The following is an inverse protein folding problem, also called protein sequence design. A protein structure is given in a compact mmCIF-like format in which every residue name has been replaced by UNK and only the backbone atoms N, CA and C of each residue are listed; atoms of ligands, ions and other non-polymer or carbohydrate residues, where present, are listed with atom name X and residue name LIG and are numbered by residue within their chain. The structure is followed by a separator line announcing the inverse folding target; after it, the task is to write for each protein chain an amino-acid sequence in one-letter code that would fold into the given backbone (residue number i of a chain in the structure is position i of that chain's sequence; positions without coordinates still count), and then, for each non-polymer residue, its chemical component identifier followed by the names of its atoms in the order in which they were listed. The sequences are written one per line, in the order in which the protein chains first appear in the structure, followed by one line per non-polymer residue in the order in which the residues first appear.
data_IF_251028459395
#
_entry.id   IF_251028459395
#
_cell.length_a   1.000
_cell.length_b   1.000
_cell.length_c   1.000
_cell.angle_alpha   90.00
_cell.angle_beta   90.00
_cell.angle_gamma   90.00
#
_symmetry.space_group_name_H-M   'P 1'
#
loop_
_entity.id
_entity.type
_entity.pdbx_description
1 polymer ?
#
# COMPACT_ATOMS: atom_id res chain seq x y z
N UNK A 1 15.89 -6.06 2.66
CA UNK A 1 16.91 -7.52 2.06
C UNK A 1 16.03 -8.63 1.69
N UNK A 2 15.91 -8.24 0.30
CA UNK A 2 15.20 -9.43 -0.36
C UNK A 2 15.70 -10.99 -0.61
N UNK A 3 17.35 -10.49 -0.81
CA UNK A 3 17.92 -11.29 -0.84
C UNK A 3 17.87 -12.74 0.24
N UNK A 4 17.71 -12.53 1.52
CA UNK A 4 17.62 -13.67 2.23
C UNK A 4 16.16 -14.05 2.81
N UNK A 5 15.07 -13.62 2.84
CA UNK A 5 13.55 -13.80 2.63
C UNK A 5 13.52 -15.56 2.76
N UNK A 6 13.93 -16.01 1.43
CA UNK A 6 13.74 -17.42 1.22
C UNK A 6 14.43 -17.94 2.25
N UNK A 7 15.64 -18.12 2.80
CA UNK A 7 16.64 -18.53 3.68
C UNK A 7 15.91 -18.19 5.19
N UNK A 8 14.83 -17.54 5.50
CA UNK A 8 14.90 -17.31 6.72
C UNK A 8 12.87 -17.75 6.97
N UNK A 9 12.64 -18.13 5.83
CA UNK A 9 10.93 -19.45 5.86
C UNK A 9 10.92 -20.44 6.53
N UNK A 10 10.08 -20.58 7.24
CA UNK A 10 9.61 -21.79 8.29
C UNK A 10 10.20 -22.88 7.41
N UNK A 11 10.16 -23.92 7.74
CA UNK A 11 10.17 -25.11 7.22
C UNK A 11 8.47 -25.87 6.80
N UNK A 12 7.62 -25.49 7.19
CA UNK A 12 6.02 -25.84 7.03
C UNK A 12 5.64 -24.73 6.17
N UNK A 13 6.30 -23.61 5.44
CA UNK A 13 5.83 -22.50 4.55
C UNK A 13 5.30 -22.69 2.96
N UNK A 14 5.78 -24.16 3.07
CA UNK A 14 4.71 -24.83 1.64
C UNK A 14 4.07 -23.93 0.73
N UNK A 15 4.98 -22.95 0.18
CA UNK A 15 4.40 -21.91 -1.08
C UNK A 15 3.61 -20.79 -0.55
N UNK A 16 3.25 -20.79 0.85
CA UNK A 16 2.76 -19.62 1.86
C UNK A 16 1.35 -19.20 2.20
N UNK A 17 1.45 -19.13 3.16
CA UNK A 17 0.37 -19.08 4.01
C UNK A 17 -0.54 -18.21 3.71
N UNK A 18 -2.21 -18.39 3.82
CA UNK A 18 -2.82 -17.34 3.14
C UNK A 18 -2.84 -16.11 3.99
N UNK A 19 -2.76 -15.91 5.40
CA UNK A 19 -2.51 -14.56 6.22
C UNK A 19 -1.45 -13.97 6.06
N UNK A 20 -0.51 -14.26 5.08
CA UNK A 20 0.84 -13.36 4.68
C UNK A 20 0.49 -13.21 4.03
N UNK A 21 0.86 -11.49 3.65
CA UNK A 21 1.33 -10.61 2.31
C UNK A 21 3.20 -9.86 2.37
N UNK A 22 4.08 -10.40 1.58
CA UNK A 22 5.05 -9.91 1.48
C UNK A 22 4.97 -8.48 1.09
N UNK A 23 5.16 -7.43 1.15
CA UNK A 23 5.56 -6.00 0.35
C UNK A 23 6.70 -5.91 0.58
N UNK A 24 7.49 -5.69 -0.82
CA UNK A 24 8.98 -4.93 -1.11
C UNK A 24 9.36 -3.63 -1.05
N UNK A 25 9.68 -2.87 -0.65
CA UNK A 25 9.44 -1.27 -0.58
C UNK A 25 10.49 -1.05 -1.92
N UNK A 26 10.19 -0.12 -2.70
CA UNK A 26 10.74 0.53 -3.90
C UNK A 26 10.57 1.88 -4.15
N UNK A 27 12.36 2.14 -3.83
CA UNK A 27 12.23 3.61 -3.41
C UNK A 27 12.42 4.87 -4.68
N UNK A 28 12.69 3.72 -5.66
CA UNK A 28 13.36 4.43 -7.03
C UNK A 28 13.53 3.09 -7.71
N UNK A 29 13.57 3.71 -9.19
CA UNK A 29 13.83 2.21 -10.66
C UNK A 29 14.83 1.26 -9.95
N UNK A 30 16.42 1.41 -9.37
CA UNK A 30 18.02 1.02 -8.87
C UNK A 30 16.81 -0.30 -8.63
N UNK A 31 16.25 -0.10 -6.96
CA UNK A 31 15.89 -0.90 -6.09
C UNK A 31 14.53 -1.65 -6.21
N UNK A 32 13.85 -1.22 -7.68
CA UNK A 32 12.72 -2.08 -7.81
C UNK A 32 13.26 -3.27 -8.81
N UNK A 33 14.29 -2.43 -10.26
CA UNK A 33 14.82 -3.64 -10.93
C UNK A 33 15.76 -4.67 -9.54
N UNK A 34 16.35 -4.36 -8.69
CA UNK A 34 17.23 -5.01 -7.91
C UNK A 34 16.22 -5.76 -7.23
N UNK A 35 15.29 -5.91 -6.52
CA UNK A 35 14.21 -6.24 -5.40
C UNK A 35 13.13 -7.15 -6.07
N UNK A 36 11.98 -6.53 -6.99
CA UNK A 36 11.37 -7.37 -7.50
C UNK A 36 11.37 -8.50 -8.13
N UNK A 37 12.72 -8.44 -9.22
CA UNK A 37 12.47 -10.22 -9.95
C UNK A 37 12.60 -10.84 -8.75
N UNK A 38 13.42 -11.26 -7.37
CA UNK A 38 13.22 -11.85 -6.35
C UNK A 38 12.23 -12.09 -5.82
N UNK A 39 11.22 -10.98 -5.70
CA UNK A 39 9.67 -10.55 -5.48
C UNK A 39 8.89 -11.58 -5.97
N UNK A 40 9.05 -11.71 -6.95
CA UNK A 40 8.19 -12.84 -8.44
C UNK A 40 8.67 -14.13 -8.21
N UNK A 41 9.64 -14.50 -7.90
CA UNK A 41 10.12 -15.73 -7.60
C UNK A 41 10.05 -16.11 -6.09
N UNK A 42 9.74 -15.26 -4.72
CA UNK A 42 9.28 -15.94 -3.73
C UNK A 42 8.14 -16.49 -3.84
N UNK A 43 8.36 -17.51 -2.98
CA UNK A 43 7.16 -18.58 -2.48
C UNK A 43 5.92 -18.14 -1.82
N UNK A 44 5.28 -16.94 -2.21
CA UNK A 44 4.09 -16.44 -1.07
C UNK A 44 3.20 -16.19 -2.16
N UNK A 45 1.98 -16.17 -1.47
CA UNK A 45 1.15 -16.01 -2.09
C UNK A 45 0.17 -14.84 -2.56
N UNK A 46 0.50 -13.56 -1.71
CA UNK A 46 0.31 -12.53 -1.47
C UNK A 46 1.63 -11.70 -1.80
N UNK A 47 1.73 -10.73 -2.82
CA UNK A 47 2.60 -9.82 -2.89
C UNK A 47 1.95 -8.44 -3.08
N UNK A 48 2.77 -7.51 -2.73
CA UNK A 48 2.70 -5.95 -3.04
C UNK A 48 3.77 -5.26 -3.01
N UNK A 49 3.93 -4.01 -3.54
CA UNK A 49 5.09 -3.01 -3.49
C UNK A 49 4.63 -1.93 -2.72
N UNK A 50 5.53 -1.33 -1.95
CA UNK A 50 5.73 -0.61 -0.77
C UNK A 50 6.83 0.64 -1.39
N UNK A 51 6.07 1.75 -2.88
CA UNK A 51 6.80 2.93 -3.11
C UNK A 51 7.05 3.72 -2.13
N UNK A 52 7.29 3.58 -0.76
CA UNK A 52 7.26 4.60 0.01
C UNK A 52 9.05 4.29 0.98
N UNK A 53 9.82 5.57 0.92
CA UNK A 53 9.29 6.65 0.52
C UNK A 53 9.69 6.44 -0.99
N UNK A 54 8.74 7.31 -2.15
CA UNK A 54 9.00 7.30 -3.76
C UNK A 54 10.31 8.53 -3.92
N UNK A 55 11.45 8.59 -3.79
CA UNK A 55 12.32 9.76 -4.03
C UNK A 55 12.88 9.54 -5.46
N UNK A 56 12.54 8.82 -6.53
CA UNK A 56 12.75 9.03 -7.88
C UNK A 56 11.63 8.22 -8.55
N UNK A 57 11.79 8.80 -9.98
CA UNK A 57 10.60 8.10 -10.90
C UNK A 57 10.88 6.82 -11.15
N UNK A 58 9.70 6.07 -10.95
CA UNK A 58 9.63 4.53 -10.77
C UNK A 58 8.65 3.98 -12.06
N UNK A 59 9.04 3.25 -12.98
CA UNK A 59 8.01 2.05 -13.91
C UNK A 59 8.20 0.59 -13.11
N UNK A 60 7.14 0.49 -13.29
CA UNK A 60 6.94 -1.22 -12.74
C UNK A 60 6.09 -2.23 -13.74
N UNK A 61 5.58 -1.33 -14.35
CA UNK A 61 4.84 -2.19 -15.55
C UNK A 61 5.36 -3.26 -16.02
N UNK A 62 6.67 -3.75 -16.15
CA UNK A 62 6.97 -4.88 -16.68
C UNK A 62 6.72 -5.95 -15.31
N UNK A 63 6.93 -5.76 -14.43
CA UNK A 63 6.74 -6.35 -13.05
C UNK A 63 5.14 -6.70 -12.72
N UNK A 64 4.47 -5.69 -13.21
CA UNK A 64 2.52 -6.10 -12.99
C UNK A 64 2.49 -6.67 -13.85
N UNK A 65 2.64 -7.28 -15.17
CA UNK A 65 2.48 -7.53 -15.93
C UNK A 65 2.56 -9.88 -15.72
N UNK A 66 3.39 -9.86 -14.76
CA UNK A 66 3.25 -10.99 -14.12
C UNK A 66 1.76 -11.45 -13.78
N UNK A 67 1.33 -10.66 -13.47
CA UNK A 67 -0.14 -10.81 -12.53
C UNK A 67 0.07 -11.41 -10.67
N UNK A 68 1.09 -11.42 -10.46
CA UNK A 68 1.23 -11.62 -9.33
C UNK A 68 1.44 -10.28 -7.80
N UNK A 69 1.26 -9.46 -8.62
CA UNK A 69 1.24 -8.20 -7.52
C UNK A 69 0.08 -7.98 -7.55
N UNK A 70 -0.28 -8.13 -6.14
CA UNK A 70 -1.76 -7.46 -5.97
C UNK A 70 -2.40 -5.98 -5.57
N UNK A 71 -1.25 -5.14 -4.94
CA UNK A 71 -1.12 -4.08 -4.49
C UNK A 71 0.03 -3.06 -4.41
N UNK A 72 -0.17 -1.42 -5.09
CA UNK A 72 1.15 -0.89 -4.81
C UNK A 72 0.79 0.41 -3.70
N UNK A 73 1.51 0.42 -2.90
CA UNK A 73 1.66 1.75 -1.96
C UNK A 73 2.46 2.22 -2.29
N UNK A 74 2.06 3.82 -2.69
CA UNK A 74 3.22 4.93 -3.32
C UNK A 74 2.91 5.95 -1.63
N UNK A 75 3.83 6.72 -1.10
CA UNK A 75 4.06 7.79 -0.40
C UNK A 75 5.23 8.33 -0.70
N UNK A 76 5.26 10.01 -0.01
CA UNK A 76 6.36 10.51 -0.05
C UNK A 76 7.46 10.79 1.34
N UNK A 77 8.40 11.47 1.52
CA UNK A 77 9.40 11.07 2.47
C UNK A 77 8.67 12.17 4.04
N UNK A 78 8.70 11.66 5.07
CA UNK A 78 8.36 12.10 6.19
C UNK A 78 9.18 12.71 7.38
N UNK A 79 10.60 12.02 7.29
CA UNK A 79 11.93 12.30 8.16
C UNK A 79 12.15 13.21 8.19
N UNK A 80 11.68 14.89 8.12
CA UNK A 80 12.45 15.77 7.90
C UNK A 80 13.46 16.22 6.46
N UNK A 81 13.14 14.99 5.78
CA UNK A 81 14.03 15.35 4.63
C UNK A 81 13.59 16.39 3.79
N UNK A 82 14.28 17.07 3.23
CA UNK A 82 13.96 17.98 1.85
C UNK A 82 13.40 16.94 0.58
N UNK A 83 13.66 15.78 0.15
CA UNK A 83 13.37 15.04 -1.09
C UNK A 83 12.04 15.28 -1.69
N UNK A 84 11.73 16.16 -2.78
CA UNK A 84 10.28 16.18 -3.27
C UNK A 84 9.61 14.74 -3.65
N UNK A 85 8.86 14.36 -3.71
CA UNK A 85 7.57 13.42 -4.21
C UNK A 85 7.34 14.13 -5.41
N UNK A 86 7.13 14.24 -6.95
CA UNK A 86 6.58 14.76 -7.90
C UNK A 86 4.77 14.15 -8.51
N UNK A 87 4.52 14.26 -8.13
CA UNK A 87 2.86 14.02 -8.78
C UNK A 87 3.05 12.89 -9.69
N UNK A 88 3.68 13.43 -10.81
CA UNK A 88 4.17 12.45 -12.03
C UNK A 88 4.54 11.39 -11.70
N UNK A 89 5.22 11.09 -10.64
CA UNK A 89 5.72 10.23 -10.35
C UNK A 89 4.78 8.96 -10.13
N UNK A 90 3.75 9.91 -9.14
CA UNK A 90 3.00 9.10 -8.77
C UNK A 90 1.94 8.42 -9.56
N UNK A 91 1.29 9.27 -10.36
CA UNK A 91 0.14 9.11 -11.00
C UNK A 91 1.07 8.04 -12.75
N UNK A 92 2.33 8.13 -12.58
CA UNK A 92 3.11 6.64 -13.20
C UNK A 92 2.79 5.87 -12.53
N UNK A 93 2.86 5.41 -11.71
CA UNK A 93 2.76 4.16 -10.81
C UNK A 93 0.87 3.75 -10.69
N UNK A 94 -0.45 4.89 -10.87
CA UNK A 94 -1.53 4.66 -10.67
C UNK A 94 -1.91 4.19 -12.21
N UNK A 95 -1.33 4.82 -13.25
CA UNK A 95 -1.47 4.48 -14.51
C UNK A 95 -1.14 2.91 -14.79
N UNK A 96 -0.03 3.01 -14.47
CA UNK A 96 0.16 1.40 -14.80
C UNK A 96 -0.57 0.22 -13.91
N UNK A 97 -0.59 0.86 -12.47
CA UNK A 97 -1.53 -0.14 -11.61
C UNK A 97 -2.86 -0.27 -12.36
N UNK A 98 -3.64 1.13 -12.85
CA UNK A 98 -4.87 0.92 -13.69
C UNK A 98 -4.41 0.00 -14.77
N UNK A 99 -3.91 0.01 -15.46
CA UNK A 99 -3.90 -0.59 -16.78
C UNK A 99 -3.38 -2.40 -16.85
N UNK A 100 -3.13 -3.01 -15.67
CA UNK A 100 -2.63 -4.14 -15.16
C UNK A 100 -3.62 -4.76 -14.09
N UNK A 101 -4.96 -3.89 -13.87
CA UNK A 101 -5.78 -4.30 -12.95
C UNK A 101 -5.00 -4.38 -11.27
N UNK A 102 -4.32 -3.66 -11.24
CA UNK A 102 -3.59 -4.26 -9.97
C UNK A 102 -4.02 -2.65 -8.38
N UNK A 103 -4.45 -2.93 -8.02
CA UNK A 103 -5.13 -1.75 -6.86
C UNK A 103 -3.62 -1.15 -6.36
N UNK A 104 -3.79 0.20 -6.36
CA UNK A 104 -2.96 1.38 -6.12
C UNK A 104 -3.68 2.38 -5.13
N UNK A 105 -2.73 2.68 -3.88
CA UNK A 105 -3.38 3.46 -2.93
C UNK A 105 -2.47 4.58 -2.62
N UNK A 106 -2.55 5.85 -2.98
CA UNK A 106 -1.41 6.76 -2.56
C UNK A 106 -1.81 7.68 -1.26
N UNK A 107 -1.01 7.04 -0.49
CA UNK A 107 -1.84 7.40 1.06
C UNK A 107 -1.02 8.89 1.67
N UNK A 108 0.13 9.40 1.27
CA UNK A 108 0.63 10.29 1.85
C UNK A 108 1.63 11.39 0.90
N UNK A 109 1.60 12.29 1.04
CA UNK A 109 2.29 13.26 -0.34
C UNK A 109 4.07 13.53 0.16
N UNK A 110 4.30 12.64 1.47
CA UNK A 110 5.29 13.55 2.30
C UNK A 110 5.84 14.95 2.50
N UNK A 111 6.79 15.05 3.17
CA UNK A 111 7.10 16.60 3.83
C UNK A 111 6.86 17.64 2.32
N UNK A 112 7.80 17.17 1.05
CA UNK A 112 7.70 18.26 0.25
C UNK A 112 6.89 17.59 -1.17
N UNK A 113 6.17 18.54 -1.45
CA UNK A 113 5.10 18.15 -2.85
C UNK A 113 5.64 18.52 -3.82
N UNK A 114 5.73 18.18 -4.79
CA UNK A 114 5.47 19.09 -6.28
C UNK A 114 4.53 18.44 -7.48
N UNK A 115 3.61 19.52 -7.79
CA UNK A 115 2.19 19.29 -8.62
C UNK A 115 2.32 19.84 -9.86
N UNK A 116 2.55 20.37 -11.02
CA UNK A 116 2.22 21.17 -12.29
C UNK A 116 3.36 22.13 -11.86
N UNK A 117 4.32 22.25 -11.39
CA UNK A 117 5.68 22.85 -11.25
C UNK A 117 5.22 23.17 -9.71
N UNK A 118 4.42 23.43 -8.87
CA UNK A 118 4.12 24.25 -7.37
C UNK A 118 4.72 23.03 -6.94
N UNK A 119 5.26 23.60 -5.67
CA UNK A 119 6.18 22.92 -4.44
C UNK A 119 5.23 23.46 -3.57
N UNK A 120 4.75 22.76 -2.35
CA UNK A 120 4.11 22.50 -1.64
C UNK A 120 4.96 22.14 -0.32
N UNK A 121 4.78 22.66 1.52
CA UNK A 121 4.93 21.94 2.15
C UNK A 121 4.15 21.81 3.19
N UNK A 122 4.47 20.51 3.78
CA UNK A 122 3.47 20.29 4.54
C UNK A 122 4.45 19.44 6.19
N UNK A 123 3.30 19.89 6.97
CA UNK A 123 4.12 20.75 8.23
C UNK A 123 3.82 19.56 9.24
N UNK A 124 2.40 18.60 8.72
CA UNK A 124 1.67 17.56 9.53
C UNK A 124 1.02 16.72 8.36
N UNK A 125 0.68 15.35 9.15
CA UNK A 125 0.25 14.34 8.14
C UNK A 125 -0.59 14.14 7.78
N UNK A 126 -2.16 14.69 8.80
CA UNK A 126 -3.00 14.88 8.40
C UNK A 126 -3.77 15.42 7.04
N UNK A 127 -2.53 16.83 6.53
CA UNK A 127 -2.75 17.41 5.50
C UNK A 127 -1.74 16.57 4.04
N UNK A 128 -1.52 15.94 4.75
CA UNK A 128 -0.24 15.14 3.67
C UNK A 128 -1.41 13.89 3.01
N UNK A 129 -2.00 13.32 3.90
CA UNK A 129 -2.80 12.07 3.50
C UNK A 129 -4.39 12.86 2.80
N UNK A 130 -4.84 13.77 3.42
CA UNK A 130 -6.00 14.54 2.83
C UNK A 130 -5.11 14.87 1.33
N UNK A 131 -4.47 15.91 1.31
CA UNK A 131 -4.23 16.44 -0.08
C UNK A 131 -3.77 15.19 -1.16
N UNK A 132 -3.39 13.72 -0.60
CA UNK A 132 -3.34 12.36 -1.48
C UNK A 132 -4.23 12.08 -2.20
N UNK A 133 -5.37 11.55 -0.91
CA UNK A 133 -6.81 11.40 -1.01
C UNK A 133 -7.57 12.43 -2.12
N UNK A 134 -7.61 13.93 -1.89
CA UNK A 134 -8.30 14.93 -3.14
C UNK A 134 -7.44 14.11 -4.50
N UNK A 135 -6.30 13.87 -4.61
CA UNK A 135 -6.07 13.64 -6.43
C UNK A 135 -6.61 12.49 -6.35
N UNK A 136 -7.24 12.18 -6.06
CA UNK A 136 -8.60 10.95 -6.82
C UNK A 136 -7.77 10.17 -7.84
N UNK A 137 -6.38 9.46 -7.54
CA UNK A 137 -5.56 8.87 -8.40
C UNK A 137 -5.23 7.29 -8.05
N UNK A 138 -6.16 7.03 -6.62
CA UNK A 138 -6.43 5.49 -6.03
C UNK A 138 -7.46 5.05 -7.19
N UNK A 139 -6.71 3.53 -7.20
CA UNK A 139 -7.49 2.51 -7.68
C UNK A 139 -7.90 0.94 -6.99
N UNK A 140 -8.69 0.72 -7.07
CA UNK A 140 -9.00 -1.17 -6.50
C UNK A 140 -9.16 -1.64 -7.72
N UNK A 141 -8.25 -2.97 -7.65
CA UNK A 141 -8.21 -3.99 -8.26
C UNK A 141 -9.80 -4.25 -8.70
N UNK A 142 -10.43 -4.68 -10.04
CA UNK A 142 -11.81 -6.21 -9.88
C UNK A 142 -11.45 -7.24 -9.84
N UNK A 143 -10.23 -7.60 -9.82
CA UNK A 143 -9.90 -8.72 -9.05
C UNK A 143 -10.73 -9.31 -7.77
N UNK A 144 -11.22 -10.48 -7.59
CA UNK A 144 -11.32 -10.88 -5.95
C UNK A 144 -10.03 -11.12 -4.94
N UNK A 145 -10.41 -10.72 -4.27
CA UNK A 145 -9.04 -10.14 -2.93
C UNK A 145 -9.39 -11.37 -1.91
N UNK A 146 -9.60 -12.67 -2.24
CA UNK A 146 -9.63 -13.46 -1.62
C UNK A 146 -9.11 -13.77 -0.52
N UNK A 147 -9.55 -12.71 0.94
CA UNK A 147 -8.16 -13.17 1.62
C UNK A 147 -9.01 -14.24 2.55
N UNK A 148 -9.19 -14.99 2.62
CA UNK A 148 -9.90 -16.24 3.48
C UNK A 148 -8.58 -16.68 4.65
N UNK A 149 -9.03 -15.98 6.23
CA UNK A 149 -8.86 -15.88 6.94
C UNK A 149 -9.70 -17.39 7.99
N UNK A 150 -9.17 -18.67 7.54
CA UNK A 150 -10.06 -19.65 8.15
C UNK A 150 -9.45 -19.24 9.59
N UNK A 151 -10.33 -19.17 10.20
CA UNK A 151 -10.16 -18.68 11.80
C UNK A 151 -10.91 -19.89 12.15
N UNK A 152 -10.32 -20.50 13.44
CA UNK A 152 -10.76 -21.63 14.05
C UNK A 152 -12.20 -21.41 14.81
N UNK A 153 -13.24 -22.34 14.67
CA UNK A 153 -15.20 -21.57 15.04
C UNK A 153 -14.90 -20.89 16.29
N UNK A 154 -13.83 -21.26 17.22
CA UNK A 154 -13.80 -20.11 18.85
C UNK A 154 -13.62 -19.52 18.85
N UNK A 155 -12.66 -19.14 17.25
CA UNK A 155 -12.25 -17.28 17.18
C UNK A 155 -13.56 -16.34 16.35
N UNK A 156 -14.51 -17.10 15.44
CA UNK A 156 -15.61 -16.56 14.80
C UNK A 156 -16.41 -16.11 15.39
N UNK A 157 -16.89 -16.93 16.73
CA UNK A 157 -17.61 -15.91 17.74
C UNK A 157 -17.31 -14.79 18.31
N UNK A 158 -15.74 -14.44 18.52
CA UNK A 158 -15.38 -13.50 18.99
C UNK A 158 -15.46 -12.21 17.42
N UNK A 159 -16.85 -11.86 17.85
CA UNK A 159 -17.70 -10.95 16.79
C UNK A 159 -17.16 -9.68 17.25
N UNK A 160 -15.45 -9.69 16.45
CA UNK A 160 -14.59 -8.43 16.38
C UNK A 160 -15.42 -7.50 15.53
N UNK A 161 -16.56 -7.78 14.96
CA UNK A 161 -17.26 -6.88 14.87
C UNK A 161 -18.72 -7.25 14.14
N UNK A 162 -19.83 -6.99 15.29
CA UNK A 162 -20.91 -7.18 14.53
C UNK A 162 -21.67 -5.85 13.78
N UNK A 163 -22.19 -6.51 12.43
CA UNK A 163 -22.30 -5.33 11.12
C UNK A 163 -23.42 -3.99 12.05
N UNK A 164 -23.69 -3.83 12.87
CA UNK A 164 -24.14 -3.19 13.73
C UNK A 164 -23.62 -2.14 14.43
N UNK A 165 -22.32 -2.52 14.65
CA UNK A 165 -21.22 -1.38 15.07
C UNK A 165 -20.35 -0.67 14.29
N UNK A 166 -20.26 -1.02 12.21
CA UNK A 166 -19.50 -0.27 11.73
C UNK A 166 -19.98 1.36 11.68
N UNK A 167 -21.18 1.65 12.11
CA UNK A 167 -21.95 2.85 11.99
C UNK A 167 -21.31 3.73 12.75
N UNK A 168 -21.24 2.62 14.51
CA UNK A 168 -20.67 3.93 15.59
C UNK A 168 -18.91 4.12 15.23
N UNK A 169 -18.44 3.08 15.02
CA UNK A 169 -17.04 3.55 14.95
C UNK A 169 -16.34 4.43 13.61
N UNK A 170 -16.96 4.55 12.83
CA UNK A 170 -17.14 5.58 11.82
C UNK A 170 -17.46 6.86 11.79
N UNK A 171 -16.80 7.78 12.51
CA UNK A 171 -17.15 9.76 12.82
C UNK A 171 -16.63 9.89 11.39
N UNK A 172 -17.57 11.01 10.98
CA UNK A 172 -17.45 11.38 9.75
C UNK A 172 -15.81 12.10 9.03
N UNK A 173 -14.97 11.95 10.00
CA UNK A 173 -13.25 12.00 9.62
C UNK A 173 -13.12 11.01 9.34
N UNK A 174 -13.47 9.51 9.12
CA UNK A 174 -13.18 8.27 8.65
C UNK A 174 -13.55 8.17 7.36
N UNK A 175 -14.32 9.21 6.37
CA UNK A 175 -14.20 9.35 4.87
C UNK A 175 -13.17 9.52 4.06
N UNK A 176 -12.10 10.24 4.92
CA UNK A 176 -11.03 10.89 4.32
C UNK A 176 -9.73 9.19 4.92
N UNK A 177 -10.01 8.41 5.15
CA UNK A 177 -8.99 7.09 5.40
C UNK A 177 -9.01 6.09 4.95
N UNK A 178 -8.00 5.91 3.95
CA UNK A 178 -7.68 4.78 3.11
C UNK A 178 -7.91 3.74 3.46
N UNK A 179 -7.75 3.22 5.25
CA UNK A 179 -7.85 2.20 5.59
C UNK A 179 -9.10 1.72 5.98
N UNK A 180 -9.84 2.31 6.07
CA UNK A 180 -11.50 2.41 6.34
C UNK A 180 -11.74 1.07 5.87
N UNK A 181 -11.73 0.36 4.74
CA UNK A 181 -12.07 -1.48 4.23
C UNK A 181 -11.33 -2.36 5.16
N UNK A 182 -10.28 -1.89 5.75
CA UNK A 182 -9.47 -2.75 6.66
C UNK A 182 -9.58 -2.00 8.46
N UNK A 183 -9.91 -1.45 8.72
CA UNK A 183 -10.26 -0.03 9.90
C UNK A 183 -10.81 -1.27 10.76
N UNK A 184 -10.29 -1.52 11.95
CA UNK A 184 -10.29 -2.37 13.13
C UNK A 184 -10.95 -1.73 14.14
N UNK A 185 -11.22 -0.11 13.74
CA UNK A 185 -11.91 0.33 14.82
C UNK A 185 -10.56 1.07 15.50
N UNK A 186 -9.51 1.76 15.24
CA UNK A 186 -7.84 1.95 15.77
C UNK A 186 -8.96 2.53 17.00
N UNK A 187 -8.57 3.23 18.02
CA UNK A 187 -8.33 3.90 19.04
C UNK A 187 -8.25 5.79 19.11
N UNK A 188 -7.21 5.42 17.73
CA UNK A 188 -6.70 6.64 17.38
C UNK A 188 -7.57 7.33 15.78
N UNK A 189 -8.93 6.70 16.05
CA UNK A 189 -9.74 7.40 14.40
C UNK A 189 -10.43 8.91 14.69
N UNK A 190 -9.67 9.57 13.71
CA UNK A 190 -9.81 11.04 14.06
C UNK A 190 -8.65 11.36 14.20
N UNK A 191 -7.84 11.21 15.01
CA UNK A 191 -6.29 11.33 15.02
C UNK A 191 -5.35 11.51 13.89
N UNK A 192 -5.82 10.77 13.36
CA UNK A 192 -4.59 10.53 11.64
C UNK A 192 -4.60 11.44 10.80
#
# INVERSE_FOLDING_TARGET
RADRIEKCLPDDWNGGWENVWLNITCENQKRANERLPILLELPFKHKGIMAEPLIGKLSIMKFLQSGQIENVWAGGENYGSKKPLFFEWVKLLSDECKATDTTFSFFETGNVFIKDGKKTVFTNKKDQAKTAFLLDINYTSSREQVFKLDLPAQYSQIGLFNQTDEEKYFKNECQYCFMKRYCAGCSNCGKC
#
